data_IF_198397607833
#
_entry.id   IF_198397607833
#
_cell.length_a   1.000
_cell.length_b   1.000
_cell.length_c   1.000
_cell.angle_alpha   90.00
_cell.angle_beta   90.00
_cell.angle_gamma   90.00
#
_symmetry.space_group_name_H-M   'P 1'
#
loop_
_entity.id
_entity.type
_entity.pdbx_description
1 polymer ?
#
# COMPACT_ATOMS: atom_id res chain seq x y z
N UNK A 1 11.82 1.42 -6.02
CA UNK A 1 12.78 1.62 -6.60
C UNK A 1 14.05 2.37 -5.66
N UNK A 2 15.42 1.93 -5.87
CA UNK A 2 16.45 2.89 -5.09
C UNK A 2 16.24 4.62 -4.60
N UNK A 3 15.85 4.43 -6.35
CA UNK A 3 16.22 6.02 -6.39
C UNK A 3 15.36 7.54 -5.82
N UNK A 4 13.55 6.18 -5.03
CA UNK A 4 12.86 7.01 -4.65
C UNK A 4 12.67 6.53 -3.37
N UNK A 5 13.84 6.93 -1.97
CA UNK A 5 13.37 6.67 -1.00
C UNK A 5 12.53 7.62 -0.06
N UNK A 6 12.51 8.57 -0.52
CA UNK A 6 11.46 9.65 0.17
C UNK A 6 9.68 9.78 -0.33
N UNK A 7 9.59 8.80 -1.91
CA UNK A 7 8.57 8.72 -2.05
C UNK A 7 8.16 7.07 -1.59
N UNK A 8 8.77 6.72 -1.45
CA UNK A 8 8.31 5.20 -0.85
C UNK A 8 7.98 5.34 0.44
N UNK A 9 8.59 5.83 1.38
CA UNK A 9 8.18 6.26 3.08
C UNK A 9 7.08 6.86 2.74
N UNK A 10 6.58 8.44 1.96
CA UNK A 10 5.55 8.62 1.81
C UNK A 10 4.57 7.85 1.33
N UNK A 11 4.37 6.90 0.57
CA UNK A 11 3.28 5.88 -0.24
C UNK A 11 3.21 4.80 1.25
N UNK A 12 4.22 3.90 1.72
CA UNK A 12 3.78 3.26 2.79
C UNK A 12 3.12 3.39 3.85
N UNK A 13 2.90 5.32 4.18
CA UNK A 13 2.61 5.85 5.53
C UNK A 13 0.88 5.65 5.08
N UNK A 14 0.34 5.47 3.55
CA UNK A 14 -0.80 5.77 3.08
C UNK A 14 -1.48 4.28 3.48
N UNK A 15 -0.25 2.63 3.58
CA UNK A 15 -1.04 1.64 3.47
C UNK A 15 -1.46 1.33 4.71
N UNK A 16 -1.87 -0.26 4.99
CA UNK A 16 -2.47 -0.59 6.24
C UNK A 16 -1.44 -1.98 6.39
N UNK A 17 -1.26 -2.59 5.02
CA UNK A 17 -0.55 -3.83 5.06
C UNK A 17 0.39 -3.27 3.56
N UNK A 18 1.52 -4.66 3.33
CA UNK A 18 2.16 -4.81 2.17
C UNK A 18 2.29 -6.09 1.28
N UNK A 19 2.16 -6.27 0.25
CA UNK A 19 2.32 -7.26 -0.74
C UNK A 19 3.60 -7.01 -0.93
N UNK A 20 4.40 -8.68 -0.76
CA UNK A 20 5.67 -8.64 -0.60
C UNK A 20 6.05 -9.07 -2.08
N UNK A 21 5.99 -9.05 -2.79
CA UNK A 21 6.24 -9.52 -4.52
C UNK A 21 7.38 -10.22 -4.94
N UNK A 22 7.77 -11.41 -4.97
CA UNK A 22 9.22 -12.11 -4.98
C UNK A 22 9.43 -13.34 -6.07
N UNK A 23 10.35 -12.81 -6.65
CA UNK A 23 10.98 -13.99 -8.10
C UNK A 23 10.74 -15.67 -7.16
N UNK A 24 10.28 -16.59 -7.76
CA UNK A 24 10.45 -17.75 -7.00
C UNK A 24 11.79 -18.21 -7.05
N UNK A 25 12.40 -17.79 -8.59
CA UNK A 25 13.79 -17.77 -9.01
C UNK A 25 15.18 -17.34 -8.08
N UNK A 26 14.95 -15.85 -8.17
CA UNK A 26 16.10 -15.14 -7.19
C UNK A 26 15.74 -15.27 -5.88
N UNK A 27 14.35 -14.90 -5.42
CA UNK A 27 14.61 -14.25 -4.01
C UNK A 27 14.55 -13.07 -3.72
N UNK A 28 14.21 -12.16 -2.87
CA UNK A 28 14.36 -11.00 -2.48
C UNK A 28 15.40 -10.39 -2.59
N UNK A 29 15.83 -9.65 -3.25
CA UNK A 29 16.56 -8.31 -4.18
C UNK A 29 16.99 -7.02 -2.93
N UNK A 30 17.96 -6.96 -3.38
CA UNK A 30 18.33 -5.84 -2.35
C UNK A 30 17.37 -4.86 -2.24
N UNK A 31 16.96 -4.15 -3.45
CA UNK A 31 16.19 -3.12 -3.19
C UNK A 31 14.55 -3.61 -2.55
N UNK A 32 14.70 -5.04 -2.43
CA UNK A 32 13.41 -5.20 -1.23
C UNK A 32 13.96 -5.01 0.33
N UNK A 33 15.35 -5.96 0.71
CA UNK A 33 15.37 -5.44 1.78
C UNK A 33 15.19 -3.86 2.20
N UNK A 34 15.73 -2.62 1.65
CA UNK A 34 15.34 -1.13 1.85
C UNK A 34 13.90 -0.75 2.31
N UNK A 35 12.55 -1.35 0.76
CA UNK A 35 11.44 -0.84 1.32
C UNK A 35 10.77 -1.93 2.10
N UNK A 36 11.06 -3.54 2.35
CA UNK A 36 10.19 -3.84 3.39
C UNK A 36 10.81 -3.23 4.64
N UNK A 37 12.30 -3.00 4.52
CA UNK A 37 12.67 -2.24 6.37
C UNK A 37 11.89 -1.28 6.53
N UNK A 38 11.65 -0.74 5.64
CA UNK A 38 10.48 0.88 5.83
C UNK A 38 9.49 0.43 5.68
N UNK A 39 8.82 -0.68 5.64
CA UNK A 39 7.24 -1.35 5.85
C UNK A 39 7.05 -1.84 6.90
N UNK A 40 8.48 -2.36 7.99
CA UNK A 40 8.19 -3.14 8.75
C UNK A 40 8.33 -2.18 9.98
N UNK A 41 9.26 -0.96 9.70
CA UNK A 41 9.81 0.02 10.54
C UNK A 41 8.25 0.82 11.24
N UNK A 42 7.66 0.96 9.93
CA UNK A 42 5.80 1.41 10.18
C UNK A 42 4.84 0.46 11.04
N UNK A 43 5.01 -0.68 11.15
CA UNK A 43 4.31 -1.65 11.84
C UNK A 43 3.34 -2.57 10.76
N UNK A 44 3.62 -2.66 9.67
CA UNK A 44 2.87 -2.76 8.25
C UNK A 44 2.90 -4.11 8.68
N UNK A 45 1.97 -5.05 8.51
CA UNK A 45 1.98 -6.41 8.18
C UNK A 45 2.24 -6.94 6.55
N UNK A 46 3.19 -7.88 6.27
CA UNK A 46 3.46 -8.33 4.92
C UNK A 46 2.90 -9.88 4.68
N UNK A 47 1.89 -9.80 3.06
CA UNK A 47 1.67 -10.75 2.56
C UNK A 47 2.88 -11.03 1.59
N UNK A 48 3.50 -12.47 1.27
CA UNK A 48 4.38 -12.88 0.21
C UNK A 48 3.78 -13.32 -0.32
N UNK A 49 4.43 -13.08 -1.66
CA UNK A 49 3.71 -13.40 -2.97
C UNK A 49 4.87 -13.92 -3.73
N UNK A 50 4.96 -15.04 -3.63
CA UNK A 50 6.29 -15.79 -4.50
C UNK A 50 5.40 -16.01 -6.10
N UNK A 51 6.13 -15.39 -6.96
CA UNK A 51 5.69 -15.53 -8.38
C UNK A 51 6.31 -15.69 -9.19
N UNK A 52 6.34 -16.34 -10.22
CA UNK A 52 6.80 -16.64 -11.36
C UNK A 52 7.22 -18.07 -10.94
N UNK A 53 6.10 -18.90 -10.52
CA UNK A 53 6.18 -20.32 -10.06
C UNK A 53 6.47 -21.44 -11.83
N UNK A 54 5.92 -20.10 -12.72
CA UNK A 54 6.02 -21.07 -13.94
C UNK A 54 7.71 -21.17 -14.52
N UNK A 55 8.76 -20.72 -13.86
CA UNK A 55 10.06 -20.33 -14.04
C UNK A 55 10.55 -22.07 -14.31
N UNK A 56 11.39 -22.63 -14.70
CA UNK A 56 12.20 -23.71 -15.22
C UNK A 56 12.82 -23.50 -13.98
N UNK A 57 13.34 -24.82 -12.56
CA UNK A 57 14.32 -24.42 -12.05
C UNK A 57 13.85 -23.47 -10.77
N UNK A 58 12.70 -23.16 -10.67
CA UNK A 58 12.51 -21.93 -9.77
C UNK A 58 12.37 -22.35 -8.31
N UNK A 59 12.97 -22.13 -7.08
CA UNK A 59 12.69 -23.06 -5.63
C UNK A 59 11.95 -21.98 -4.89
N UNK A 60 10.35 -22.12 -4.92
CA UNK A 60 9.59 -21.51 -4.14
C UNK A 60 10.01 -21.32 -2.62
N UNK A 61 10.02 -22.63 -2.35
CA UNK A 61 10.02 -22.74 -0.52
C UNK A 61 11.68 -21.94 -0.05
N UNK A 62 12.84 -22.06 -1.02
CA UNK A 62 14.22 -21.11 -0.33
C UNK A 62 13.47 -19.50 -0.49
N UNK A 63 12.91 -19.97 -2.00
CA UNK A 63 12.26 -18.11 -2.04
C UNK A 63 11.97 -17.48 -0.80
N UNK A 64 10.79 -18.54 -0.67
CA UNK A 64 10.47 -17.80 0.99
C UNK A 64 11.30 -17.87 2.48
N UNK A 65 12.14 -18.83 2.32
CA UNK A 65 13.28 -19.06 3.80
C UNK A 65 13.66 -17.80 3.30
N UNK A 66 14.49 -17.58 2.56
CA UNK A 66 15.25 -16.29 2.37
C UNK A 66 14.75 -14.71 2.51
N UNK A 67 12.93 -14.96 2.46
CA UNK A 67 12.31 -13.59 2.70
C UNK A 67 11.53 -13.71 4.21
N UNK A 68 11.89 -15.15 5.00
CA UNK A 68 12.19 -15.18 6.84
C UNK A 68 13.29 -14.52 6.99
N UNK A 69 14.50 -14.81 6.34
CA UNK A 69 15.65 -14.44 7.31
C UNK A 69 16.14 -13.25 6.88
N UNK A 70 15.95 -12.32 5.55
CA UNK A 70 15.49 -11.12 5.24
C UNK A 70 14.83 -10.43 6.51
N UNK A 71 13.74 -10.46 6.78
CA UNK A 71 12.65 -10.43 7.67
C UNK A 71 13.13 -10.06 9.37
N UNK A 72 13.55 -11.15 9.50
CA UNK A 72 14.31 -11.70 10.97
C UNK A 72 15.87 -10.74 11.03
N UNK A 73 16.64 -10.48 10.11
CA UNK A 73 17.33 -9.67 10.21
C UNK A 73 17.20 -8.00 10.28
N UNK A 74 16.09 -7.87 9.57
CA UNK A 74 15.21 -6.41 9.55
C UNK A 74 14.40 -6.49 11.10
N UNK A 75 15.28 -6.87 12.19
CA UNK A 75 13.76 -7.24 13.34
C UNK A 75 12.90 -7.33 13.30
N UNK A 76 11.60 -7.48 12.01
CA UNK A 76 10.60 -7.76 11.80
C UNK A 76 9.83 -8.41 13.25
N UNK A 77 8.98 -7.83 13.94
CA UNK A 77 8.38 -8.56 14.97
C UNK A 77 8.05 -10.06 15.14
N UNK A 78 7.39 -10.91 16.37
CA UNK A 78 6.45 -11.59 15.69
C UNK A 78 5.18 -12.02 14.86
N UNK A 79 4.52 -10.89 15.26
CA UNK A 79 3.62 -10.84 14.36
C UNK A 79 3.60 -10.43 13.14
N UNK A 80 4.67 -10.07 12.64
CA UNK A 80 5.44 -9.80 11.21
C UNK A 80 5.95 -10.86 10.60
N UNK A 81 6.58 -12.01 11.35
CA UNK A 81 7.47 -12.89 10.87
C UNK A 81 6.23 -14.07 10.91
N UNK A 82 4.94 -13.95 11.24
CA UNK A 82 3.60 -14.78 11.26
C UNK A 82 2.83 -14.22 10.16
N UNK A 83 3.76 -13.97 8.32
CA UNK A 83 3.23 -13.59 6.95
C UNK A 83 2.24 -15.00 6.76
N UNK A 84 1.17 -14.60 5.84
CA UNK A 84 0.78 -16.01 5.27
C UNK A 84 1.57 -15.69 3.71
N UNK A 85 1.61 -16.59 3.15
CA UNK A 85 2.56 -16.80 1.85
C UNK A 85 1.56 -17.36 1.11
N UNK A 86 1.35 -16.95 -0.38
CA UNK A 86 0.42 -17.08 -1.79
C UNK A 86 1.97 -17.32 -2.83
N UNK A 87 1.42 -18.34 -3.29
CA UNK A 87 2.33 -18.91 -4.51
C UNK A 87 1.63 -18.53 -5.91
N UNK A 88 2.39 -18.61 -7.30
CA UNK A 88 1.88 -18.30 -8.12
C UNK A 88 2.48 -17.80 -9.29
N UNK A 89 1.55 -17.73 -10.71
CA UNK A 89 2.15 -16.83 -11.86
C UNK A 89 1.17 -15.96 -12.49
N UNK A 90 1.72 -14.60 -12.15
CA UNK A 90 1.34 -13.81 -12.63
C UNK A 90 0.60 -13.70 -13.96
N UNK A 91 1.97 -14.07 -15.00
CA UNK A 91 1.75 -14.59 -16.51
C UNK A 91 0.96 -15.51 -16.79
N UNK A 92 0.48 -16.51 -15.67
CA UNK A 92 -0.50 -17.40 -16.29
C UNK A 92 -2.02 -17.24 -15.58
N UNK A 93 -1.91 -16.38 -14.73
CA UNK A 93 -3.34 -15.45 -14.60
C UNK A 93 -4.08 -16.47 -12.95
N UNK A 94 -2.67 -16.98 -12.11
CA UNK A 94 -3.69 -17.59 -11.01
C UNK A 94 -2.06 -17.42 -9.69
N UNK A 95 -2.97 -17.54 -8.24
CA UNK A 95 -2.53 -17.59 -7.06
C UNK A 95 -3.34 -18.38 -6.36
N UNK A 96 -2.43 -19.28 -5.90
CA UNK A 96 -2.99 -20.39 -4.55
C UNK A 96 -1.68 -20.52 -3.57
N UNK A 97 -2.38 -21.66 -2.26
CA UNK A 97 -1.79 -21.93 -1.46
C UNK A 97 -0.65 -22.77 -1.39
N UNK A 98 -0.52 -23.44 -2.86
CA UNK A 98 0.50 -24.60 -3.16
C UNK A 98 1.22 -24.45 -4.60
N UNK A 99 2.20 -24.05 -4.65
CA UNK A 99 3.12 -24.00 -5.79
C UNK A 99 2.83 -24.98 -6.84
N UNK A 100 2.48 -26.08 -6.70
CA UNK A 100 2.64 -27.48 -6.87
C UNK A 100 1.30 -28.06 -7.78
N UNK A 101 0.18 -27.18 -7.13
CA UNK A 101 -1.50 -26.99 -7.75
C UNK A 101 -2.03 -25.61 -8.16
N UNK A 102 -1.54 -25.63 -9.57
CA UNK A 102 -2.34 -24.51 -9.86
C UNK A 102 -3.85 -23.97 -9.66
N UNK A 103 -4.12 -23.01 -9.27
CA UNK A 103 -5.37 -22.39 -9.03
C UNK A 103 -6.16 -22.25 -11.00
N UNK A 104 -7.54 -21.85 -10.74
CA UNK A 104 -8.05 -21.04 -12.19
C UNK A 104 -7.89 -19.78 -12.14
N UNK A 105 -7.59 -18.74 -11.02
CA UNK A 105 -7.26 -17.23 -10.82
C UNK A 105 -6.81 -16.82 -9.59
N UNK A 106 -6.66 -15.82 -9.28
CA UNK A 106 -6.28 -15.19 -8.54
C UNK A 106 -6.71 -14.95 -7.25
N UNK A 107 -8.06 -15.38 -7.09
CA UNK A 107 -9.04 -15.24 -6.14
C UNK A 107 -8.39 -15.38 -4.71
N UNK A 108 -7.53 -16.96 -4.34
CA UNK A 108 -7.04 -17.36 -3.23
C UNK A 108 -6.55 -16.16 -2.86
N UNK A 109 -5.39 -14.98 -3.31
CA UNK A 109 -5.03 -14.19 -3.03
C UNK A 109 -6.12 -12.85 -2.62
N UNK A 110 -6.92 -12.76 -2.80
CA UNK A 110 -7.72 -11.77 -2.76
C UNK A 110 -8.43 -12.27 -1.48
N UNK A 111 -8.73 -13.21 -1.13
CA UNK A 111 -9.58 -13.86 -0.03
C UNK A 111 -8.12 -13.60 0.98
N UNK A 112 -6.77 -14.11 1.10
CA UNK A 112 -5.70 -13.58 1.94
C UNK A 112 -5.72 -12.45 2.07
N UNK A 113 -5.78 -11.32 1.41
CA UNK A 113 -6.04 -10.04 1.45
C UNK A 113 -6.68 -9.47 2.36
N UNK A 114 -8.16 -10.18 1.99
CA UNK A 114 -9.68 -10.28 2.81
C UNK A 114 -9.77 -10.16 4.62
N UNK A 115 -8.60 -11.51 4.27
CA UNK A 115 -8.51 -12.26 5.98
C UNK A 115 -7.59 -11.66 7.01
N UNK A 116 -6.30 -10.89 6.29
CA UNK A 116 -4.86 -10.34 7.14
C UNK A 116 -4.77 -8.87 6.97
N UNK A 117 -5.31 -8.26 6.03
CA UNK A 117 -5.38 -7.17 6.16
C UNK A 117 -6.68 -5.79 6.90
N UNK A 118 -6.26 -5.47 7.55
CA UNK A 118 -7.15 -4.91 8.58
C UNK A 118 -7.98 -3.89 7.79
N UNK A 119 -9.15 -3.72 8.45
CA UNK A 119 -9.56 -2.17 7.88
C UNK A 119 -9.35 -1.12 8.31
N UNK A 120 -9.38 -0.07 7.54
CA UNK A 120 -8.46 1.36 7.68
C UNK A 120 -9.82 1.54 8.80
N UNK A 121 -8.88 2.22 9.78
CA UNK A 121 -9.56 3.03 11.32
C UNK A 121 -10.07 3.77 11.12
N UNK A 122 -10.90 3.79 11.67
CA UNK A 122 -12.14 5.68 11.51
C UNK A 122 -11.61 5.92 13.38
N UNK A 123 -11.30 7.16 13.39
CA UNK A 123 -11.01 8.09 14.09
C UNK A 123 -11.71 9.39 14.02
N UNK A 124 -12.46 9.58 15.00
CA UNK A 124 -13.14 10.99 15.25
C UNK A 124 -12.32 11.96 15.73
N UNK A 125 -12.59 13.28 15.32
CA UNK A 125 -11.95 14.46 15.80
C UNK A 125 -11.91 15.14 14.60
N UNK A 126 -11.26 16.55 14.76
CA UNK A 126 -10.40 17.57 13.58
C UNK A 126 -10.31 16.65 12.40
N UNK A 127 -10.67 16.99 11.57
CA UNK A 127 -9.80 16.83 10.13
C UNK A 127 -8.21 16.77 10.01
N UNK A 128 -7.71 15.60 9.63
CA UNK A 128 -6.49 15.79 10.08
C UNK A 128 -5.65 14.58 8.52
N UNK A 129 -5.93 15.16 7.17
CA UNK A 129 -5.00 14.84 5.68
C UNK A 129 -3.71 14.98 5.41
N UNK A 130 -2.94 14.05 5.94
CA UNK A 130 -1.57 13.53 5.03
C UNK A 130 -1.41 13.81 3.78
N UNK A 131 -1.35 14.89 3.45
CA UNK A 131 -0.65 15.19 1.67
C UNK A 131 0.55 14.50 1.67
N UNK A 132 0.59 13.59 0.17
CA UNK A 132 1.76 12.17 0.08
C UNK A 132 2.23 12.92 -1.20
N UNK A 133 1.20 13.27 -2.16
CA UNK A 133 1.86 13.41 -3.33
C UNK A 133 0.82 14.66 -4.23
N UNK A 134 1.27 15.05 -5.25
CA UNK A 134 0.58 16.44 -5.75
C UNK A 134 0.66 15.72 -7.24
N UNK A 135 -0.88 16.32 -8.10
CA UNK A 135 -0.80 15.96 -9.25
C UNK A 135 -1.71 17.09 -10.41
N UNK A 136 -1.66 17.40 -10.97
CA UNK A 136 -2.18 18.55 -12.28
C UNK A 136 -3.20 18.13 -13.33
N UNK A 137 -4.06 18.84 -12.95
CA UNK A 137 -4.76 18.58 -14.18
C UNK A 137 -5.22 20.15 -14.93
N UNK A 138 -5.29 19.79 -16.42
CA UNK A 138 -5.20 21.24 -17.27
C UNK A 138 -6.48 22.31 -16.63
N UNK A 139 -7.77 21.40 -16.14
CA UNK A 139 -8.88 21.77 -15.98
C UNK A 139 -9.08 22.36 -14.70
N UNK A 140 -9.00 20.90 -13.70
CA UNK A 140 -8.67 21.27 -12.25
C UNK A 140 -7.51 22.33 -11.50
N UNK A 141 -6.41 22.26 -12.35
CA UNK A 141 -5.44 22.73 -11.77
C UNK A 141 -4.12 22.08 -10.70
N UNK A 142 -3.64 22.11 -9.79
CA UNK A 142 -2.93 21.16 -8.38
C UNK A 142 -4.06 20.47 -7.97
N UNK A 143 -4.01 18.98 -7.93
CA UNK A 143 -4.38 18.37 -6.94
C UNK A 143 -3.55 17.31 -5.94
N UNK A 144 -4.05 17.51 -4.95
CA UNK A 144 -3.14 17.07 -3.59
C UNK A 144 -4.19 15.14 -3.26
N UNK A 145 -3.09 14.61 -3.45
CA UNK A 145 -3.49 13.35 -3.15
C UNK A 145 -2.73 13.04 -1.44
N UNK A 146 -3.52 12.16 -0.50
CA UNK A 146 -3.19 11.74 0.33
C UNK A 146 -4.48 10.75 1.24
N UNK A 147 -4.08 10.52 2.94
CA UNK A 147 -5.23 10.11 3.47
C UNK A 147 -5.40 10.64 4.52
N UNK A 148 -6.85 10.56 4.68
CA UNK A 148 -7.35 11.19 5.62
C UNK A 148 -7.10 10.06 6.96
N UNK A 149 -6.41 10.62 8.28
CA UNK A 149 -5.92 9.82 9.28
C UNK A 149 -7.06 10.17 10.27
N UNK A 150 -7.74 11.34 10.67
CA UNK A 150 -8.86 11.86 11.38
C UNK A 150 -9.94 12.35 10.67
N UNK A 151 -10.95 12.23 11.54
CA UNK A 151 -12.25 12.99 11.46
C UNK A 151 -12.97 12.91 9.75
N UNK A 152 -14.07 13.82 9.42
CA UNK A 152 -14.59 13.81 8.27
C UNK A 152 -14.43 15.13 7.45
N UNK A 153 -13.54 15.13 6.39
CA UNK A 153 -13.52 15.91 4.87
C UNK A 153 -15.06 15.95 4.45
N UNK A 154 -14.94 17.57 3.80
CA UNK A 154 -16.38 17.80 3.22
C UNK A 154 -16.18 18.72 2.35
N UNK A 155 -16.37 18.63 1.06
CA UNK A 155 -16.08 19.42 0.04
C UNK A 155 -16.70 21.39 -0.02
N UNK A 156 -16.53 21.66 -0.21
CA UNK A 156 -16.72 23.17 -0.39
C UNK A 156 -16.41 24.06 1.00
N UNK A 157 -15.56 23.37 1.58
CA UNK A 157 -14.91 23.91 3.13
C UNK A 157 -13.70 24.23 3.84
N UNK A 158 -13.48 25.49 4.13
CA UNK A 158 -11.57 25.81 4.41
C UNK A 158 -11.42 25.04 5.38
N UNK A 159 -10.18 24.46 5.48
CA UNK A 159 -8.92 23.86 6.22
C UNK A 159 -8.05 24.83 6.30
N UNK A 160 -7.35 24.66 7.38
CA UNK A 160 -6.23 24.74 7.48
C UNK A 160 -4.93 24.31 7.09
N UNK A 161 -4.27 24.54 6.14
CA UNK A 161 -2.94 24.17 5.05
C UNK A 161 -1.41 24.00 6.21
N UNK A 162 -1.45 23.08 6.73
CA UNK A 162 0.22 23.69 7.13
C UNK A 162 1.25 22.64 6.50
N UNK A 163 2.18 23.55 5.83
CA UNK A 163 3.47 23.52 5.22
C UNK A 163 4.60 23.77 6.14
N UNK A 164 5.70 23.61 5.63
CA UNK A 164 7.10 23.91 6.41
C UNK A 164 7.55 25.60 6.94
N UNK A 165 6.53 26.08 5.81
CA UNK A 165 6.58 28.06 5.60
C UNK A 165 5.62 28.52 7.07
N UNK A 166 4.47 27.49 7.62
CA UNK A 166 3.73 27.64 7.98
C UNK A 166 2.21 27.06 7.94
N UNK A 167 1.08 28.08 8.51
CA UNK A 167 -0.37 26.96 8.69
C UNK A 167 -0.96 28.50 7.52
N UNK A 168 -1.56 28.41 6.61
CA UNK A 168 -2.63 29.25 5.78
C UNK A 168 -4.04 28.73 5.86
N UNK A 169 -5.04 29.20 5.40
CA UNK A 169 -6.09 29.22 5.24
C UNK A 169 -6.27 28.55 3.52
N UNK A 170 -6.87 26.90 3.36
CA UNK A 170 -7.39 26.96 2.34
C UNK A 170 -8.70 26.05 1.61
N UNK A 171 -8.98 25.92 0.91
CA UNK A 171 -10.63 25.54 0.70
C UNK A 171 -10.01 24.33 -0.12
N UNK A 172 -10.98 23.12 0.06
CA UNK A 172 -11.21 21.94 -0.72
C UNK A 172 -12.51 21.96 -1.61
N UNK A 173 -12.25 22.32 -2.47
CA UNK A 173 -13.79 22.50 -3.34
C UNK A 173 -14.22 21.63 -3.50
N UNK A 174 -13.61 20.55 -4.54
CA UNK A 174 -13.46 18.99 -4.55
C UNK A 174 -13.00 17.95 -4.06
N UNK A 175 -13.54 16.97 -3.63
CA UNK A 175 -13.41 15.80 -3.40
C UNK A 175 -13.46 14.59 -3.78
N UNK A 176 -12.49 14.01 -4.36
CA UNK A 176 -12.62 12.64 -4.95
C UNK A 176 -11.59 11.75 -4.14
N UNK A 177 -12.35 10.41 -4.20
CA UNK A 177 -12.10 8.56 -3.64
C UNK A 177 -11.88 8.68 -4.98
N UNK A 178 -10.65 6.89 -5.23
CA UNK A 178 -10.02 6.65 -6.62
C UNK A 178 -11.07 5.03 -6.21
N UNK A 179 -11.72 5.08 -7.24
CA UNK A 179 -12.73 3.75 -7.62
C UNK A 179 -11.90 3.29 -9.05
N UNK A 180 -11.17 1.64 -9.03
CA UNK A 180 -10.75 1.18 -10.59
C UNK A 180 -9.68 2.07 -10.80
N UNK A 181 -9.92 2.39 -11.87
CA UNK A 181 -8.48 3.14 -12.65
C UNK A 181 -8.54 4.41 -12.42
N UNK A 182 -9.92 4.98 -12.10
CA UNK A 182 -10.71 6.58 -12.09
C UNK A 182 -10.78 7.18 -10.82
N UNK A 183 -11.23 8.24 -10.63
CA UNK A 183 -11.56 8.79 -9.85
C UNK A 183 -13.01 9.62 -9.36
N UNK A 184 -14.06 9.22 -8.20
CA UNK A 184 -15.16 9.79 -8.17
C UNK A 184 -15.45 10.80 -7.49
N UNK A 185 -16.23 11.74 -8.26
CA UNK A 185 -16.18 12.57 -6.91
C UNK A 185 -17.43 12.43 -6.17
N UNK A 186 -17.04 12.79 -5.01
CA UNK A 186 -18.32 12.70 -3.31
C UNK A 186 -17.87 14.12 -2.53
N UNK A 187 -18.84 13.99 -2.01
CA UNK A 187 -19.16 15.18 -1.05
C UNK A 187 -18.70 15.55 0.56
N UNK A 188 -17.99 14.33 0.62
CA UNK A 188 -17.21 13.70 1.85
C UNK A 188 -16.50 13.20 1.89
N UNK A 189 -15.62 12.73 2.82
CA UNK A 189 -14.26 11.71 2.61
C UNK A 189 -14.29 11.30 4.05
N UNK A 190 -14.12 10.13 4.38
CA UNK A 190 -14.12 9.65 6.12
C UNK A 190 -12.84 9.39 6.33
N UNK A 191 -11.87 9.33 7.63
CA UNK A 191 -11.03 8.57 8.67
C UNK A 191 -10.64 7.51 7.73
N UNK A 192 -9.70 6.92 7.63
CA UNK A 192 -8.91 5.73 6.55
C UNK A 192 -9.13 5.60 4.90
N UNK A 193 -9.78 6.64 4.65
CA UNK A 193 -9.98 6.50 3.27
C UNK A 193 -8.74 7.59 2.86
N UNK A 194 -8.49 7.11 1.44
CA UNK A 194 -7.38 7.76 0.20
C UNK A 194 -7.96 8.80 -0.43
N UNK A 195 -7.54 9.87 -0.76
CA UNK A 195 -8.71 11.27 -1.32
C UNK A 195 -7.63 12.36 -2.05
N UNK A 196 -8.64 12.69 -3.36
CA UNK A 196 -7.76 13.52 -3.75
C UNK A 196 -8.50 14.68 -3.95
N UNK A 197 -7.82 16.32 -3.57
CA UNK A 197 -8.38 17.30 -3.12
C UNK A 197 -7.95 18.26 -3.88
N UNK A 198 -8.96 19.27 -4.68
CA UNK A 198 -8.58 20.60 -5.80
C UNK A 198 -9.00 21.93 -4.93
N UNK A 199 -8.76 22.77 -5.41
CA UNK A 199 -8.90 24.11 -4.54
C UNK A 199 -7.70 25.24 -4.43
#
# INVERSE_FOLDING_TARGET
HADFGGEVERVLKMADAVLLVVDAFEGPMPQTRFVLGKALELGLKPIVVVNKVDKENCTPEIAQEKVFDLMFTLDATEEQLDFPTVYGSAKMGWMGPDWENPTGDVSHLMDVILEHVPEAPYREGTPQLQITSLDYSKYTGRIAIGRLFRGDLHANQDYALCTADGVRKARAKELFVFEGLGRTKVDHVRSGDLCAITG
#
